data_IF_481002354116
#
_entry.id   IF_481002354116
#
_cell.length_a   1.000
_cell.length_b   1.000
_cell.length_c   1.000
_cell.angle_alpha   90.00
_cell.angle_beta   90.00
_cell.angle_gamma   90.00
#
_symmetry.space_group_name_H-M   'P 1'
#
loop_
_entity.id
_entity.type
_entity.pdbx_description
1 polymer ?
#
# COMPACT_ATOMS: atom_id res chain seq x y z
N UNK A 1 10.12 2.86 -13.69
CA UNK A 1 10.51 3.77 -12.81
C UNK A 1 12.21 3.35 -11.88
N UNK A 2 12.87 3.97 -11.21
CA UNK A 2 14.04 3.90 -10.76
C UNK A 2 14.02 3.06 -9.23
N UNK A 3 14.70 2.61 -8.76
CA UNK A 3 14.61 1.96 -7.72
C UNK A 3 14.92 3.23 -6.46
N UNK A 4 15.67 4.56 -6.62
CA UNK A 4 15.65 5.54 -6.11
C UNK A 4 14.52 6.32 -6.01
N UNK A 5 13.89 6.70 -6.97
CA UNK A 5 12.23 7.34 -7.04
C UNK A 5 11.29 6.37 -6.34
N UNK A 6 11.51 5.23 -6.07
CA UNK A 6 10.48 4.44 -5.49
C UNK A 6 11.20 4.86 -4.03
N UNK A 7 12.34 4.97 -3.55
CA UNK A 7 12.32 5.01 -2.43
C UNK A 7 12.35 6.15 -1.42
N UNK A 8 12.35 7.23 -2.13
CA UNK A 8 11.77 8.64 -1.77
C UNK A 8 10.44 8.97 -1.62
N UNK A 9 9.66 8.21 -2.57
CA UNK A 9 8.18 7.65 -2.68
C UNK A 9 7.30 6.94 -1.70
N UNK A 10 8.11 6.15 -1.87
CA UNK A 10 7.85 5.15 -0.24
C UNK A 10 8.34 5.64 1.29
N UNK A 11 9.28 6.23 0.80
CA UNK A 11 9.72 6.92 2.63
C UNK A 11 8.39 8.28 2.82
N UNK A 12 8.32 8.85 2.02
CA UNK A 12 6.82 9.41 2.15
C UNK A 12 5.43 9.40 2.57
N UNK A 13 5.66 8.02 1.97
CA UNK A 13 4.09 7.01 2.04
C UNK A 13 4.52 6.36 3.52
N UNK A 14 5.61 5.92 3.87
CA UNK A 14 5.89 5.13 4.86
C UNK A 14 5.50 6.58 6.53
N UNK A 15 6.49 7.83 6.05
CA UNK A 15 6.04 8.93 6.76
C UNK A 15 4.42 8.95 7.43
N UNK A 16 3.28 9.40 6.88
CA UNK A 16 2.54 9.36 6.24
C UNK A 16 1.92 8.38 7.64
N UNK A 17 2.40 7.08 7.00
CA UNK A 17 1.48 6.43 7.95
C UNK A 17 2.08 6.02 9.12
N UNK A 18 3.61 6.73 9.58
CA UNK A 18 3.65 6.37 11.02
C UNK A 18 3.11 7.35 11.92
N UNK A 19 3.25 8.84 11.00
CA UNK A 19 2.69 10.15 11.47
C UNK A 19 0.84 9.66 11.86
N UNK A 20 0.27 8.98 11.19
CA UNK A 20 -1.34 8.72 11.40
C UNK A 20 -1.10 7.68 12.63
N UNK A 21 -0.20 6.49 12.69
CA UNK A 21 -0.20 5.50 13.58
C UNK A 21 -0.42 6.20 15.28
N UNK A 22 0.43 7.06 15.39
CA UNK A 22 0.74 7.50 16.75
C UNK A 22 -1.06 8.53 16.61
N UNK A 23 -1.52 8.83 16.25
CA UNK A 23 -2.71 9.03 16.78
C UNK A 23 -3.82 8.39 17.47
N UNK A 24 -4.72 8.94 18.00
CA UNK A 24 -6.04 7.49 19.30
C UNK A 24 -6.60 7.48 18.00
N UNK A 25 -6.79 8.29 17.00
CA UNK A 25 -8.28 7.70 16.21
C UNK A 25 -7.40 7.74 14.54
N UNK A 26 -6.89 6.39 14.27
CA UNK A 26 -5.87 6.97 12.60
C UNK A 26 -6.84 7.47 11.69
N UNK A 27 -6.74 8.14 10.78
CA UNK A 27 -7.84 8.25 9.80
C UNK A 27 -7.33 6.93 8.59
N UNK A 28 -8.57 6.07 8.19
CA UNK A 28 -9.06 5.45 7.10
C UNK A 28 -8.28 6.00 5.86
N UNK A 29 -8.29 7.06 5.34
CA UNK A 29 -7.97 7.57 4.40
C UNK A 29 -6.50 7.71 3.79
N UNK A 30 -5.69 7.49 5.17
CA UNK A 30 -4.31 7.69 4.57
C UNK A 30 -3.93 6.20 4.27
N UNK A 31 -4.63 5.34 4.82
CA UNK A 31 -4.51 3.78 3.91
C UNK A 31 -4.74 3.55 2.74
N UNK A 32 -5.94 4.41 2.55
CA UNK A 32 -6.11 3.95 1.28
C UNK A 32 -5.69 4.82 0.28
N UNK A 33 -5.27 6.29 0.32
CA UNK A 33 -4.46 6.73 -0.12
C UNK A 33 -3.44 6.17 -0.93
N UNK A 34 -2.35 5.77 0.22
CA UNK A 34 -1.32 5.09 0.33
C UNK A 34 -1.33 3.66 -0.49
N UNK A 35 -2.61 2.85 -0.23
CA UNK A 35 -3.05 2.15 -0.98
C UNK A 35 -3.02 2.41 -2.87
N UNK A 36 -3.59 3.31 -2.86
CA UNK A 36 -3.80 4.10 -4.14
C UNK A 36 -2.30 4.43 -5.19
N UNK A 37 -2.05 4.74 -4.24
CA UNK A 37 -0.17 5.19 -4.53
C UNK A 37 0.41 3.63 -4.84
N UNK A 38 0.24 2.86 -4.60
CA UNK A 38 1.23 1.73 -4.72
C UNK A 38 0.39 1.02 -5.81
N UNK A 39 -0.77 1.34 -5.93
CA UNK A 39 -1.54 0.58 -7.21
C UNK A 39 -1.31 1.15 -8.75
N UNK A 40 -1.06 2.94 -8.14
CA UNK A 40 -0.75 3.10 -9.62
C UNK A 40 1.14 2.67 -10.05
N UNK A 41 1.44 2.53 -9.38
CA UNK A 41 2.95 2.36 -8.94
C UNK A 41 2.98 0.48 -10.10
N UNK A 42 2.29 0.00 -9.16
CA UNK A 42 2.19 -1.34 -9.86
C UNK A 42 1.83 -1.41 -11.40
N UNK A 43 0.63 -0.93 -11.59
CA UNK A 43 0.12 -0.53 -12.96
C UNK A 43 1.01 0.05 -13.97
N UNK A 44 1.75 1.03 -13.44
CA UNK A 44 3.07 2.07 -14.33
C UNK A 44 4.19 0.70 -14.59
N UNK A 45 4.17 0.35 -13.77
CA UNK A 45 5.53 -0.73 -13.97
C UNK A 45 5.05 -2.22 -14.86
N UNK A 46 3.69 -2.61 -14.77
CA UNK A 46 3.16 -3.32 -16.16
C UNK A 46 2.91 -2.91 -17.44
N UNK A 47 2.67 -1.67 -17.52
CA UNK A 47 2.59 -0.78 -18.98
C UNK A 47 3.73 -0.59 -19.39
N UNK A 48 5.03 -0.16 -18.45
CA UNK A 48 6.63 -0.49 -18.98
C UNK A 48 6.48 -1.92 -19.54
N UNK A 49 6.32 -3.29 -19.05
CA UNK A 49 6.00 -4.18 -19.50
C UNK A 49 5.25 -4.96 -20.89
N UNK A 50 6.33 -5.46 -21.93
CA UNK A 50 5.68 -6.26 -22.83
C UNK A 50 4.98 -7.30 -22.76
N UNK A 51 5.90 -8.01 -21.89
CA UNK A 51 5.18 -9.69 -21.11
C UNK A 51 4.22 -9.70 -19.98
N UNK A 52 3.64 -10.37 -19.87
CA UNK A 52 2.50 -10.67 -18.58
C UNK A 52 4.01 -11.30 -17.59
N UNK A 53 4.02 -10.17 -16.48
CA UNK A 53 4.54 -10.16 -15.28
C UNK A 53 3.70 -11.00 -14.26
N UNK A 54 3.88 -12.32 -13.81
CA UNK A 54 3.00 -12.59 -13.06
C UNK A 54 2.99 -12.26 -11.89
N UNK A 55 4.16 -11.64 -11.16
CA UNK A 55 4.36 -11.50 -9.60
C UNK A 55 3.83 -9.82 -9.91
N UNK A 56 3.94 -8.97 -10.37
CA UNK A 56 3.00 -7.57 -10.75
C UNK A 56 1.83 -7.86 -11.00
N UNK A 57 1.04 -9.06 -11.25
CA UNK A 57 -0.17 -8.86 -11.40
C UNK A 57 -0.66 -10.19 -10.13
N UNK A 58 0.10 -10.74 -9.25
CA UNK A 58 -0.34 -11.17 -8.50
C UNK A 58 -0.51 -9.49 -7.37
N UNK A 59 0.75 -8.68 -7.10
CA UNK A 59 0.31 -7.99 -6.49
C UNK A 59 -0.75 -6.63 -6.79
N UNK A 60 -0.95 -6.58 -8.27
CA UNK A 60 -2.46 -5.57 -8.70
C UNK A 60 -3.32 -5.93 -7.81
N UNK A 61 -3.75 -7.87 -7.98
CA UNK A 61 -4.84 -8.09 -7.47
C UNK A 61 -5.01 -8.01 -5.73
N UNK A 62 -3.61 -8.64 -5.12
CA UNK A 62 -4.03 -7.88 -3.85
C UNK A 62 -4.39 -7.00 -3.43
N UNK A 63 -3.74 -5.72 -3.99
CA UNK A 63 -3.95 -4.43 -3.80
C UNK A 63 -5.24 -3.84 -3.96
N UNK A 64 -5.71 -4.76 -5.02
CA UNK A 64 -7.12 -4.40 -5.31
C UNK A 64 -8.24 -4.89 -4.41
N UNK A 65 -7.84 -5.97 -4.15
CA UNK A 65 -8.78 -6.50 -3.01
C UNK A 65 -8.40 -6.13 -1.31
N UNK A 66 -6.75 -5.63 -1.59
CA UNK A 66 -6.87 -4.41 -0.02
C UNK A 66 -7.69 -3.63 -0.11
N UNK A 67 -8.06 -2.59 -1.00
CA UNK A 67 -8.31 -1.24 -1.59
C UNK A 67 -10.29 -1.38 -1.13
N UNK A 68 -10.99 -2.97 -1.64
CA UNK A 68 -12.13 -3.41 -1.56
C UNK A 68 -12.51 -3.50 0.21
N UNK A 69 -11.55 -4.00 0.49
CA UNK A 69 -11.39 -4.27 2.14
C UNK A 69 -11.79 -3.36 2.81
N UNK A 70 -10.93 -2.35 2.87
CA UNK A 70 -10.78 -1.06 3.22
C UNK A 70 -12.15 -0.22 3.56
N UNK A 71 -12.62 -0.28 1.85
CA UNK A 71 -14.15 0.91 1.95
C UNK A 71 -15.31 -0.41 2.82
N UNK A 72 -15.00 -1.56 2.92
CA UNK A 72 -15.76 -2.28 3.92
C UNK A 72 -15.98 -2.23 5.20
N UNK A 73 -15.36 -3.11 6.02
CA UNK A 73 -15.20 -3.72 7.47
C UNK A 73 -14.26 -2.26 8.18
N UNK A 74 -13.53 -2.03 7.58
CA UNK A 74 -12.71 -1.03 8.21
C UNK A 74 -13.26 0.52 8.35
N UNK A 75 -13.52 0.75 7.66
CA UNK A 75 -14.67 2.11 7.35
C UNK A 75 -16.27 2.26 7.61
N UNK A 76 -16.26 0.96 8.18
CA UNK A 76 -17.67 0.85 8.84
C UNK A 76 -17.33 1.18 10.83
N UNK A 77 -15.83 0.29 11.02
CA UNK A 77 -15.73 0.17 12.49
C UNK A 77 -14.97 1.92 12.81
N UNK A 78 -14.77 2.48 11.42
CA UNK A 78 -13.92 4.00 11.73
C UNK A 78 -15.01 4.90 11.85
N UNK A 79 -16.36 4.80 11.06
CA UNK A 79 -17.50 5.88 11.04
C UNK A 79 -18.51 5.47 12.61
N UNK A 80 -18.54 4.28 13.08
CA UNK A 80 -18.52 3.60 14.41
C UNK A 80 -17.79 4.03 15.54
N UNK A 81 -16.86 4.77 15.40
CA UNK A 81 -15.75 5.12 16.64
C UNK A 81 -15.17 3.64 17.21
N UNK A 82 -15.32 2.53 16.71
CA UNK A 82 -15.51 1.17 17.38
C UNK A 82 -13.79 1.28 18.12
N UNK A 83 -13.80 0.83 18.92
CA UNK A 83 -12.78 0.53 20.11
C UNK A 83 -11.84 0.09 19.35
N UNK A 84 -12.50 -1.12 18.49
CA UNK A 84 -11.10 -2.52 17.56
C UNK A 84 -10.80 -2.07 16.59
N UNK A 85 -10.84 -0.77 16.34
CA UNK A 85 -10.63 -0.09 14.90
C UNK A 85 -8.98 0.27 14.78
N UNK A 86 -8.69 1.01 15.67
CA UNK A 86 -6.89 1.33 15.91
C UNK A 86 -5.82 -0.14 15.83
N UNK A 87 -6.37 -1.19 16.51
CA UNK A 87 -5.79 -2.27 16.06
C UNK A 87 -6.40 -3.18 14.89
N UNK A 88 -7.25 -2.74 14.32
CA UNK A 88 -7.37 -3.39 12.55
C UNK A 88 -7.01 -2.20 11.60
N UNK A 89 -6.92 -0.64 12.00
CA UNK A 89 -6.02 -0.06 11.35
C UNK A 89 -4.48 -0.34 11.70
N UNK A 90 -4.10 -0.66 12.35
CA UNK A 90 -2.85 -1.08 12.41
C UNK A 90 -2.02 -2.16 12.08
N UNK A 91 -3.39 -3.46 11.69
CA UNK A 91 -3.01 -4.40 11.13
C UNK A 91 -2.84 -4.46 9.33
N UNK A 92 -4.15 -3.24 8.98
CA UNK A 92 -3.96 -3.21 7.25
C UNK A 92 -2.53 -2.33 7.22
N UNK A 93 -2.17 -1.32 8.24
CA UNK A 93 -1.14 -0.44 7.86
C UNK A 93 -0.19 -1.82 7.48
N UNK A 94 0.39 -2.71 8.41
CA UNK A 94 1.34 -3.18 8.19
C UNK A 94 1.25 -3.83 6.78
N UNK A 95 0.16 -4.53 6.61
CA UNK A 95 0.01 -5.29 5.14
C UNK A 95 0.29 -4.36 3.58
N UNK A 96 0.33 -2.83 4.27
CA UNK A 96 0.79 -1.83 2.99
C UNK A 96 2.12 -2.23 3.61
N UNK A 97 3.20 -1.62 3.99
CA UNK A 97 4.41 -1.62 4.41
C UNK A 97 5.03 -3.26 3.46
N UNK A 98 4.08 -4.13 3.93
CA UNK A 98 4.27 -5.53 3.33
C UNK A 98 4.79 -5.47 1.25
N UNK A 99 3.48 -4.72 1.37
CA UNK A 99 3.33 -4.29 -0.19
C UNK A 99 4.48 -3.35 -0.76
N UNK A 100 4.52 -2.25 0.31
CA UNK A 100 6.15 -1.53 -0.27
C UNK A 100 6.88 -2.05 -0.23
N UNK A 101 7.83 -3.32 0.41
CA UNK A 101 8.50 -4.44 0.56
C UNK A 101 8.90 -4.75 -0.63
N UNK A 102 7.33 -5.59 -1.01
CA UNK A 102 7.63 -6.35 -2.22
C UNK A 102 8.00 -5.43 -3.75
N UNK A 103 6.65 -4.49 -3.48
CA UNK A 103 7.30 -3.90 -4.86
C UNK A 103 8.60 -3.45 -4.65
N UNK A 104 9.46 -2.66 -3.73
CA UNK A 104 10.94 -2.21 -3.36
C UNK A 104 11.85 -3.55 -4.06
N UNK A 105 11.62 -4.89 -3.27
CA UNK A 105 12.53 -5.94 -3.99
C UNK A 105 12.54 -6.46 -5.30
N UNK A 106 11.16 -6.10 -5.63
CA UNK A 106 10.96 -6.64 -7.39
C UNK A 106 11.51 -5.42 -8.05
N UNK A 107 11.68 -4.36 -7.83
CA UNK A 107 12.29 -2.69 -8.55
C UNK A 107 13.81 -2.97 -8.33
N UNK A 108 14.21 -3.74 -7.23
CA UNK A 108 15.51 -3.40 -7.00
C UNK A 108 16.37 -4.66 -7.60
N UNK A 109 15.64 -6.27 -8.15
CA UNK A 109 15.94 -7.22 -8.99
C UNK A 109 15.57 -7.07 -10.76
N UNK A 110 14.26 -6.06 -10.79
CA UNK A 110 14.90 -5.65 -12.41
C UNK A 110 15.63 -4.32 -12.81
N UNK A 111 16.40 -3.34 -11.90
CA UNK A 111 16.83 -2.49 -12.44
C UNK A 111 18.66 -3.09 -12.37
N UNK A 112 18.87 -4.42 -12.23
CA UNK A 112 20.21 -5.42 -12.01
C UNK A 112 20.58 -6.08 -13.24
N UNK A 113 19.46 -6.20 -13.97
CA UNK A 113 19.32 -6.27 -15.34
C UNK A 113 19.58 -5.23 -16.63
#
# INVERSE_FOLDING_TARGET
MTIKEFDEQSRQMQKELLDESISTFPRIYSLNRVGEQLMKFVIQLKAEKTELNTILHSLYMDLDIFLADLGGQLQQDYDRKNKRYKRKWSLENRKINDFIFQLKAYISENESE
#
